data_IF_011786400669
#
_entry.id   IF_011786400669
#
_cell.length_a   1.000
_cell.length_b   1.000
_cell.length_c   1.000
_cell.angle_alpha   90.00
_cell.angle_beta   90.00
_cell.angle_gamma   90.00
#
_symmetry.space_group_name_H-M   'P 1'
#
loop_
_entity.id
_entity.type
_entity.pdbx_description
1 polymer ?
#
# COMPACT_ATOMS: atom_id res chain seq x y z
N UNK A 1 30.47 -11.32 -22.20
CA UNK A 1 30.38 -11.58 -20.60
C UNK A 1 29.52 -10.48 -20.32
N UNK A 2 28.17 -10.76 -20.29
CA UNK A 2 27.04 -9.54 -19.96
C UNK A 2 26.47 -10.26 -18.92
N UNK A 3 26.76 -9.46 -17.87
CA UNK A 3 26.05 -9.12 -16.10
C UNK A 3 24.92 -8.77 -16.44
N UNK A 4 24.26 -9.82 -16.40
CA UNK A 4 22.43 -9.93 -16.03
C UNK A 4 21.84 -8.95 -14.55
N UNK A 5 22.26 -7.60 -14.42
CA UNK A 5 21.76 -6.97 -13.69
C UNK A 5 20.46 -7.29 -13.12
N UNK A 6 19.68 -8.37 -12.15
CA UNK A 6 18.71 -8.43 -11.83
C UNK A 6 18.27 -7.86 -10.84
N UNK A 7 17.22 -6.57 -10.81
CA UNK A 7 17.08 -5.55 -10.00
C UNK A 7 15.97 -6.73 -9.16
N UNK A 8 16.57 -6.33 -8.02
CA UNK A 8 15.72 -6.76 -6.88
C UNK A 8 14.89 -5.94 -6.41
N UNK A 9 13.18 -6.50 -6.00
CA UNK A 9 12.17 -5.67 -5.13
C UNK A 9 11.44 -5.89 -3.98
N UNK A 10 11.57 -5.23 -3.18
CA UNK A 10 10.84 -5.86 -1.47
C UNK A 10 9.36 -5.00 -1.39
N UNK A 11 8.80 -5.92 -0.55
CA UNK A 11 7.34 -5.55 -0.32
C UNK A 11 7.13 -5.18 0.19
N UNK A 12 6.14 -4.42 0.52
CA UNK A 12 5.40 -3.84 2.22
C UNK A 12 4.44 -5.06 2.24
N UNK A 13 5.08 -6.11 2.83
CA UNK A 13 4.44 -7.33 2.72
C UNK A 13 3.90 -7.44 4.55
N UNK A 14 2.91 -7.06 4.94
CA UNK A 14 2.48 -7.31 6.47
C UNK A 14 2.00 -8.90 6.97
N UNK A 15 2.14 -9.59 8.14
CA UNK A 15 1.67 -10.69 8.62
C UNK A 15 1.35 -10.74 9.87
N UNK A 16 -0.15 -11.03 9.72
CA UNK A 16 -1.11 -11.37 10.84
C UNK A 16 -0.52 -12.14 12.23
N UNK A 17 -1.27 -11.57 13.31
CA UNK A 17 -0.92 -12.65 14.56
C UNK A 17 -0.09 -14.23 14.50
N UNK A 18 -1.56 -14.40 13.87
CA UNK A 18 -1.49 -16.01 12.86
C UNK A 18 -0.55 -16.47 12.44
N UNK A 19 0.73 -15.76 11.75
CA UNK A 19 1.58 -15.53 10.87
C UNK A 19 0.77 -15.86 9.48
N UNK A 20 -0.19 -15.39 9.09
CA UNK A 20 -0.58 -15.54 7.94
C UNK A 20 -0.22 -14.67 7.39
N UNK A 21 -0.17 -14.27 5.72
CA UNK A 21 0.35 -13.14 4.98
C UNK A 21 -0.91 -12.64 4.75
N UNK A 22 -1.23 -10.81 4.08
CA UNK A 22 -1.90 -10.37 3.91
C UNK A 22 -2.13 -10.28 2.37
N UNK A 23 -3.28 -10.41 2.24
CA UNK A 23 -3.13 -10.99 0.69
C UNK A 23 -3.78 -9.60 -0.40
N UNK A 24 -4.26 -8.61 0.37
CA UNK A 24 -4.59 -7.29 -0.02
C UNK A 24 -3.85 -5.97 0.58
N UNK A 25 -4.24 -4.81 0.13
CA UNK A 25 -3.58 -3.70 0.91
C UNK A 25 -4.29 -3.73 2.23
N UNK A 26 -3.65 -3.13 3.49
CA UNK A 26 -3.61 -2.77 4.46
C UNK A 26 -3.55 -1.29 4.82
N UNK A 27 -5.14 -0.60 5.22
CA UNK A 27 -4.64 1.05 5.66
C UNK A 27 -4.96 1.10 6.72
N UNK A 28 -4.50 1.74 7.65
CA UNK A 28 -4.58 2.11 8.79
C UNK A 28 -4.47 3.45 8.99
N UNK A 29 -5.84 4.29 9.51
CA UNK A 29 -5.91 5.17 9.78
C UNK A 29 -5.85 5.63 11.21
N UNK A 30 -4.93 6.71 11.40
CA UNK A 30 -4.96 7.28 13.23
C UNK A 30 -5.20 9.13 12.66
N UNK A 31 -5.04 9.38 14.08
CA UNK A 31 -5.89 11.15 13.82
C UNK A 31 -5.16 11.84 13.18
N UNK A 32 -4.15 11.84 12.62
CA UNK A 32 -3.28 12.75 11.55
C UNK A 32 -2.51 11.54 10.32
N UNK A 33 -2.77 10.52 9.90
CA UNK A 33 -2.29 9.84 9.48
C UNK A 33 -2.42 8.69 8.63
N UNK A 34 -2.43 8.53 7.47
CA UNK A 34 -2.79 7.39 6.94
C UNK A 34 -1.81 6.30 6.14
N UNK A 35 -1.52 5.18 6.75
CA UNK A 35 -0.85 4.04 6.32
C UNK A 35 -1.21 3.36 5.79
N UNK A 36 -0.51 2.99 4.82
CA UNK A 36 -0.50 1.53 3.70
C UNK A 36 0.33 0.73 4.48
N UNK A 37 0.08 -0.20 5.32
CA UNK A 37 1.12 -1.13 5.92
C UNK A 37 1.58 -2.08 4.88
N UNK A 38 0.35 -2.80 3.95
CA UNK A 38 0.70 -3.89 3.16
C UNK A 38 0.03 -3.28 1.87
N UNK A 39 0.91 -3.52 0.46
CA UNK A 39 0.54 -3.79 -0.46
C UNK A 39 1.09 -5.38 -1.57
N UNK A 40 -0.17 -5.60 -2.44
CA UNK A 40 0.09 -6.83 -2.90
C UNK A 40 0.89 -6.49 -4.23
N UNK A 41 1.14 -7.25 -5.02
CA UNK A 41 1.92 -7.62 -6.00
C UNK A 41 1.04 -7.99 -7.01
N UNK A 42 1.06 -7.10 -8.73
CA UNK A 42 1.85 -5.69 -8.30
C UNK A 42 0.85 -4.53 -8.06
N UNK A 43 1.28 -3.98 -6.92
CA UNK A 43 0.38 -2.74 -6.26
C UNK A 43 0.56 -1.66 -7.23
N UNK A 44 1.71 -1.95 -8.30
CA UNK A 44 1.98 -0.91 -9.66
C UNK A 44 0.62 -0.67 -10.19
N UNK A 45 -0.05 -1.88 -10.65
CA UNK A 45 -1.10 -1.44 -11.38
C UNK A 45 -2.27 -1.60 -10.75
N UNK A 46 -2.75 -1.19 -9.61
CA UNK A 46 -3.70 -1.06 -8.56
C UNK A 46 -3.69 0.48 -8.15
N UNK A 47 -2.11 1.12 -8.51
CA UNK A 47 -1.76 2.15 -7.64
C UNK A 47 -2.74 3.32 -7.53
N UNK A 48 -3.13 3.61 -9.02
CA UNK A 48 -4.45 4.73 -9.38
C UNK A 48 -5.88 4.36 -8.24
N UNK A 49 -6.28 3.48 -8.85
CA UNK A 49 -7.75 2.94 -7.61
C UNK A 49 -6.87 3.24 -6.45
N UNK A 50 -6.53 2.30 -5.87
CA UNK A 50 -5.60 2.77 -4.38
C UNK A 50 -5.14 4.15 -4.28
N UNK A 51 -4.68 5.12 -4.71
CA UNK A 51 -4.63 6.47 -5.11
C UNK A 51 -5.88 7.43 -4.52
N UNK A 52 -7.20 6.91 -5.32
CA UNK A 52 -8.17 7.38 -5.47
C UNK A 52 -8.91 7.39 -4.10
N UNK A 53 -9.19 5.96 -3.66
CA UNK A 53 -9.23 5.66 -2.53
C UNK A 53 -8.80 5.98 -1.14
N UNK A 54 -7.12 6.16 -1.08
CA UNK A 54 -6.61 7.16 -0.35
C UNK A 54 -7.27 8.59 -0.28
N UNK A 55 -7.09 9.18 -1.16
CA UNK A 55 -7.82 10.96 -1.36
C UNK A 55 -9.49 10.60 -1.07
N UNK A 56 -10.48 9.56 -1.12
CA UNK A 56 -11.51 10.26 -0.28
C UNK A 56 -11.25 9.73 1.44
N UNK A 57 -10.83 8.49 1.32
CA UNK A 57 -10.22 8.92 3.26
C UNK A 57 -9.84 10.13 4.04
N UNK A 58 -8.43 10.75 3.06
CA UNK A 58 -8.38 11.93 3.30
C UNK A 58 -9.43 13.21 3.03
N UNK A 59 -10.35 13.10 2.61
CA UNK A 59 -11.26 14.08 2.44
C UNK A 59 -12.17 13.66 3.61
N UNK A 60 -12.54 12.50 4.24
CA UNK A 60 -13.05 12.32 4.84
C UNK A 60 -12.67 12.75 6.47
N UNK A 61 -11.10 12.25 6.71
CA UNK A 61 -10.73 12.45 7.41
C UNK A 61 -10.04 13.94 7.88
N UNK A 62 -9.60 14.51 7.19
CA UNK A 62 -8.86 15.88 7.20
C UNK A 62 -9.50 17.71 6.67
N UNK A 63 -10.98 17.26 6.08
CA UNK A 63 -11.62 18.10 4.82
C UNK A 63 -10.81 18.53 4.35
N UNK A 64 -9.88 18.11 3.09
CA UNK A 64 -9.04 18.07 1.70
C UNK A 64 -10.41 18.06 0.88
N UNK A 65 -10.02 18.79 -0.06
CA UNK A 65 -10.70 19.36 -1.59
C UNK A 65 -10.39 18.44 -2.13
N UNK A 66 -10.68 16.90 -2.68
CA UNK A 66 -9.90 16.09 -3.89
C UNK A 66 -9.07 16.85 -4.89
#
# INVERSE_FOLDING_TARGET
MTWNLHRRGIRAQAVMPNGKLLDDFLIQQNVNIINVCNAPSPAATSSLNIGKHIVEIAGERFGTEP
#
